data_IF_088376172469
#
_entry.id   IF_088376172469
#
_cell.length_a   1.000
_cell.length_b   1.000
_cell.length_c   1.000
_cell.angle_alpha   90.00
_cell.angle_beta   90.00
_cell.angle_gamma   90.00
#
_symmetry.space_group_name_H-M   'P 1'
#
loop_
_entity.id
_entity.type
_entity.pdbx_description
1 polymer ?
#
# COMPACT_ATOMS: atom_id res chain seq x y z
N UNK A 1 -5.54 13.82 -3.00
CA UNK A 1 -5.33 12.26 -2.94
C UNK A 1 -6.35 11.22 -3.15
N UNK A 2 -7.98 11.88 -2.72
CA UNK A 2 -9.14 11.29 -3.06
C UNK A 2 -8.93 11.04 -4.50
N UNK A 3 -9.26 12.13 -6.19
CA UNK A 3 -8.89 11.90 -6.80
C UNK A 3 -7.90 10.81 -7.67
N UNK A 4 -7.22 10.45 -6.88
CA UNK A 4 -5.94 9.78 -7.75
C UNK A 4 -6.46 8.23 -7.04
N UNK A 5 -6.99 7.97 -5.78
CA UNK A 5 -7.71 6.74 -5.40
C UNK A 5 -8.99 6.61 -6.54
N UNK A 6 -9.58 7.63 -7.00
CA UNK A 6 -10.71 7.04 -7.61
C UNK A 6 -10.27 6.82 -9.49
N UNK A 7 -9.42 7.73 -9.63
CA UNK A 7 -8.84 6.91 -10.74
C UNK A 7 -8.22 5.36 -10.96
N UNK A 8 -7.81 4.30 -9.85
CA UNK A 8 -7.78 2.98 -9.73
C UNK A 8 -8.71 2.11 -10.27
N UNK A 9 -8.67 1.70 -11.18
CA UNK A 9 -9.65 0.23 -11.42
C UNK A 9 -9.43 -0.78 -10.24
N UNK A 10 -10.52 -0.89 -9.64
CA UNK A 10 -10.28 -2.04 -8.76
C UNK A 10 -10.97 -3.70 -9.66
N UNK A 11 -11.34 -3.52 -10.76
CA UNK A 11 -11.57 -4.48 -11.16
C UNK A 11 -10.64 -5.82 -11.78
N UNK A 12 -9.46 -4.71 -11.76
CA UNK A 12 -8.39 -5.72 -12.31
C UNK A 12 -7.28 -6.06 -11.17
N UNK A 13 -6.46 -7.41 -11.24
CA UNK A 13 -5.65 -7.58 -9.96
C UNK A 13 -4.33 -6.39 -9.77
N UNK A 14 -4.12 -6.10 -11.03
CA UNK A 14 -3.01 -4.93 -10.64
C UNK A 14 -3.73 -3.15 -9.63
N UNK A 15 -4.72 -3.40 -10.25
CA UNK A 15 -5.37 -1.93 -9.92
C UNK A 15 -5.52 -2.42 -7.91
N UNK A 16 -6.06 -3.20 -7.67
CA UNK A 16 -5.66 -4.10 -6.47
C UNK A 16 -4.96 -3.57 -6.06
N UNK A 17 -4.07 -3.97 -6.16
CA UNK A 17 -2.53 -4.16 -5.28
C UNK A 17 -2.33 -2.24 -5.56
N UNK A 18 -2.31 -1.66 -6.75
CA UNK A 18 -1.93 -0.12 -7.21
C UNK A 18 -2.99 0.82 -5.90
N UNK A 19 -4.28 0.39 -5.88
CA UNK A 19 -5.01 0.84 -4.83
C UNK A 19 -4.43 0.98 -3.36
N UNK A 20 -4.33 -0.67 -2.89
CA UNK A 20 -3.53 -0.94 -2.08
C UNK A 20 -2.35 -0.36 -1.31
N UNK A 21 -1.41 -0.15 -2.36
CA UNK A 21 -0.18 0.65 -2.46
C UNK A 21 -0.85 2.37 -1.92
N UNK A 22 -1.40 2.86 -2.82
CA UNK A 22 -1.52 4.39 -2.97
C UNK A 22 -2.30 4.74 -1.95
N UNK A 23 -2.98 4.06 -1.26
CA UNK A 23 -3.75 4.10 -0.06
C UNK A 23 -3.23 4.17 1.30
N UNK A 24 -2.36 3.33 1.45
CA UNK A 24 -0.79 2.92 2.24
C UNK A 24 -0.67 4.01 2.32
N UNK A 25 -0.07 4.57 1.29
CA UNK A 25 1.32 5.94 1.00
C UNK A 25 0.72 7.20 1.57
N UNK A 26 -0.73 6.96 1.13
CA UNK A 26 -1.59 8.60 1.78
C UNK A 26 -2.12 8.67 2.57
N UNK A 27 -2.51 7.64 3.54
CA UNK A 27 -2.62 7.43 5.08
C UNK A 27 -1.53 7.28 5.94
N UNK A 28 -0.94 6.45 5.72
CA UNK A 28 0.27 6.48 6.68
C UNK A 28 1.83 7.47 6.83
N UNK A 29 2.06 8.27 5.35
CA UNK A 29 2.87 8.43 4.69
C UNK A 29 3.83 7.86 4.84
N UNK A 30 4.47 6.10 4.26
CA UNK A 30 4.89 5.68 4.66
C UNK A 30 6.00 5.69 3.39
N UNK A 31 7.23 5.67 3.50
CA UNK A 31 8.11 6.01 2.12
C UNK A 31 8.38 5.04 1.21
N UNK A 32 7.83 4.78 -0.16
CA UNK A 32 8.21 3.79 -1.17
C UNK A 32 9.02 2.95 -0.83
N UNK A 33 10.52 3.25 -0.02
CA UNK A 33 11.34 1.68 -0.29
C UNK A 33 10.50 1.05 0.51
N UNK A 34 10.11 1.75 2.30
CA UNK A 34 9.64 1.11 3.21
C UNK A 34 8.59 0.11 2.98
N UNK A 35 7.91 0.30 2.05
CA UNK A 35 6.54 -0.12 1.36
C UNK A 35 6.77 -1.72 0.20
N UNK A 36 8.29 -1.39 -0.18
CA UNK A 36 8.34 -1.90 -1.01
C UNK A 36 8.68 -3.24 -0.23
N UNK A 37 9.57 -3.03 0.38
CA UNK A 37 10.19 -4.18 2.05
C UNK A 37 9.34 -4.87 2.79
N UNK A 38 8.01 -4.29 2.58
CA UNK A 38 7.15 -4.98 3.80
C UNK A 38 6.86 -5.74 3.30
N UNK A 39 6.75 -7.18 4.17
CA UNK A 39 6.76 -8.74 4.06
C UNK A 39 5.22 -8.95 4.78
N UNK A 40 4.47 -9.95 4.27
CA UNK A 40 3.25 -10.70 5.11
C UNK A 40 3.48 -10.66 6.46
N UNK A 41 4.73 -11.18 6.81
CA UNK A 41 4.88 -11.34 8.18
C UNK A 41 4.75 -9.77 9.17
N UNK A 42 4.96 -8.57 8.12
CA UNK A 42 5.26 -7.81 9.24
C UNK A 42 3.45 -6.87 9.48
N UNK A 43 2.76 -7.81 8.72
CA UNK A 43 1.34 -7.21 9.09
C UNK A 43 1.17 -8.17 10.32
N UNK A 44 0.76 -7.33 11.63
CA UNK A 44 0.20 -8.05 12.76
C UNK A 44 -0.98 -7.59 13.00
N UNK A 45 -1.89 -8.30 12.52
CA UNK A 45 -3.74 -8.27 11.96
C UNK A 45 -4.30 -8.18 13.44
N UNK A 46 -3.48 -9.18 14.51
CA UNK A 46 -4.46 -9.45 15.54
C UNK A 46 -3.79 -7.86 16.93
N UNK A 47 -2.58 -7.15 16.52
CA UNK A 47 -2.16 -6.05 17.10
C UNK A 47 -2.79 -4.98 16.59
N UNK A 48 -3.45 -4.58 15.11
CA UNK A 48 -3.46 -3.99 14.18
C UNK A 48 -2.67 -2.87 13.90
N UNK A 49 -1.49 -3.71 13.79
CA UNK A 49 -0.21 -2.35 13.34
C UNK A 49 0.30 -3.20 12.40
N UNK A 50 1.39 -2.15 11.45
CA UNK A 50 2.33 -2.83 10.36
C UNK A 50 3.72 -2.41 11.09
N UNK A 51 4.63 -3.38 11.65
CA UNK A 51 5.78 -3.40 11.82
C UNK A 51 6.95 -3.77 10.81
N UNK A 52 7.75 -2.88 10.87
CA UNK A 52 8.79 -3.03 9.94
C UNK A 52 10.37 -1.72 10.46
N UNK A 53 11.35 -2.78 10.11
CA UNK A 53 12.50 -1.45 9.94
C UNK A 53 12.47 -0.78 8.94
N UNK A 54 12.66 0.18 8.80
CA UNK A 54 12.64 1.58 8.00
C UNK A 54 13.99 1.06 7.35
N UNK A 55 13.92 1.31 5.98
CA UNK A 55 14.98 0.85 5.14
C UNK A 55 15.92 1.96 5.40
N UNK A 56 15.62 3.41 5.44
CA UNK A 56 16.60 4.54 5.28
C UNK A 56 17.41 4.86 6.56
N UNK A 57 16.59 5.00 7.94
CA UNK A 57 16.46 4.94 9.44
C UNK A 57 17.53 3.73 9.97
N UNK A 58 16.83 2.43 9.22
CA UNK A 58 17.33 1.43 9.86
C UNK A 58 16.58 0.96 11.21
N UNK A 59 15.78 2.18 12.13
CA UNK A 59 15.10 2.25 13.14
C UNK A 59 13.20 1.34 12.73
N UNK A 60 13.20 0.38 13.96
CA UNK A 60 11.81 0.39 14.11
C UNK A 60 10.70 0.93 14.12
N UNK A 61 10.10 0.69 13.28
CA UNK A 61 8.62 1.53 13.05
C UNK A 61 7.51 0.48 13.34
N UNK A 62 6.02 1.38 13.97
CA UNK A 62 5.13 0.72 13.98
C UNK A 62 3.97 1.90 13.00
N UNK A 63 3.20 1.15 12.75
CA UNK A 63 2.24 2.14 12.12
C UNK A 63 0.55 1.61 12.19
N UNK A 64 0.16 2.04 12.36
CA UNK A 64 -1.89 1.84 12.76
C UNK A 64 -2.19 0.75 11.35
N UNK A 65 -2.53 -0.21 11.12
CA UNK A 65 -3.05 -1.03 10.14
C UNK A 65 -4.38 -0.78 10.46
N UNK A 66 -5.00 0.65 9.72
CA UNK A 66 -6.40 1.31 9.45
C UNK A 66 -7.14 -0.20 8.61
N UNK A 67 -8.52 0.54 8.86
CA UNK A 67 -9.71 -0.60 8.35
C UNK A 67 -9.51 -0.77 7.27
N UNK A 68 -9.57 0.81 6.62
CA UNK A 68 -9.43 1.10 5.06
C UNK A 68 -8.49 0.16 4.10
N UNK A 69 -6.93 0.27 4.82
CA UNK A 69 -6.15 -0.24 4.31
C UNK A 69 -6.13 -2.13 4.48
N UNK A 70 -6.35 -2.10 6.01
CA UNK A 70 -6.67 -3.94 5.75
C UNK A 70 -7.89 -4.12 5.00
N UNK A 71 -8.80 -4.06 4.55
CA UNK A 71 -9.36 -4.07 4.01
C UNK A 71 -8.82 -4.21 2.32
N UNK A 72 -8.45 -2.95 1.79
CA UNK A 72 -7.72 -3.04 0.71
C UNK A 72 -6.73 -4.47 0.39
N UNK A 73 -5.80 -4.72 1.71
CA UNK A 73 -4.66 -5.50 1.60
C UNK A 73 -5.57 -6.63 1.45
N UNK A 74 -6.61 -7.07 2.24
CA UNK A 74 -7.18 -8.58 2.20
C UNK A 74 -8.05 -8.64 0.79
N UNK A 75 -8.26 -7.58 -0.31
CA UNK A 75 -9.09 -7.57 -1.44
C UNK A 75 -7.64 -8.08 -2.49
N UNK A 76 -6.94 -7.40 -2.33
CA UNK A 76 -5.55 -7.68 -3.09
C UNK A 76 -4.97 -8.72 -2.70
N UNK A 77 -4.70 -9.48 -1.59
CA UNK A 77 -3.84 -10.84 -1.50
C UNK A 77 -5.18 -11.81 -1.44
N UNK A 78 -6.37 -11.96 -1.75
CA UNK A 78 -7.11 -12.55 -1.97
C UNK A 78 -7.37 -13.00 -3.81
N UNK A 79 -7.62 -11.78 -4.29
CA UNK A 79 -8.16 -11.00 -5.20
C UNK A 79 -7.25 -10.84 -6.46
N UNK A 80 -5.98 -10.26 -6.35
CA UNK A 80 -5.26 -9.78 -7.03
C UNK A 80 -3.96 -9.96 -6.90
N UNK A 81 -3.30 -10.43 -5.94
CA UNK A 81 -1.78 -11.10 -5.71
C UNK A 81 -1.42 -12.61 -6.00
N UNK A 82 -0.82 -12.41 -7.78
CA UNK A 82 -0.29 -13.47 -7.99
C UNK A 82 0.18 -14.28 -7.55
N UNK A 83 0.14 -16.02 -7.73
CA UNK A 83 0.72 -16.84 -6.84
C UNK A 83 2.16 -16.95 -6.95
N UNK A 84 2.79 -16.89 -5.80
CA UNK A 84 4.22 -16.74 -5.72
C UNK A 84 4.55 -17.13 -4.28
N UNK A 85 5.65 -17.47 -4.23
CA UNK A 85 6.16 -17.52 -2.76
C UNK A 85 7.36 -16.22 -2.04
N UNK A 86 7.18 -15.30 -3.11
CA UNK A 86 7.83 -13.99 -2.65
C UNK A 86 6.91 -13.65 -1.01
N UNK A 87 8.15 -13.52 -0.10
CA UNK A 87 7.54 -13.18 1.35
C UNK A 87 6.63 -11.88 1.70
N UNK A 88 6.99 -10.54 0.10
CA UNK A 88 6.69 -9.53 0.27
C UNK A 88 5.08 -9.20 0.25
N UNK A 89 4.66 -8.54 0.65
CA UNK A 89 3.50 -8.09 0.69
C UNK A 89 2.58 -7.68 -1.02
N UNK A 90 3.52 -6.63 -0.99
CA UNK A 90 3.26 -6.30 -2.69
C UNK A 90 4.44 -7.09 -3.93
N UNK A 91 3.86 -6.99 -5.18
CA UNK A 91 4.82 -8.03 -5.85
C UNK A 91 4.02 -7.20 -7.14
N UNK A 92 5.31 -7.64 -8.27
CA UNK A 92 5.12 -7.21 -9.66
C UNK A 92 4.10 -8.45 -10.33
N UNK A 93 2.76 -7.70 -11.40
CA UNK A 93 2.57 -8.70 -12.03
C UNK A 93 2.50 -9.54 -13.16
N UNK A 94 4.38 -8.92 -13.80
CA UNK A 94 4.48 -9.79 -14.88
C UNK A 94 5.54 -10.56 -14.12
N UNK A 95 5.46 -11.40 -15.01
CA UNK A 95 6.85 -12.77 -14.55
C UNK A 95 7.64 -12.02 -14.28
N UNK A 96 9.11 -12.06 -13.52
CA UNK A 96 8.74 -13.49 -12.27
C UNK A 96 7.86 -12.50 -11.46
N UNK A 97 6.96 -13.45 -10.95
CA UNK A 97 5.98 -12.48 -9.70
C UNK A 97 6.40 -12.38 -8.35
N UNK A 98 7.67 -11.25 -8.65
CA UNK A 98 8.39 -11.06 -7.40
C UNK A 98 8.44 -10.03 -6.38
N UNK A 99 9.05 -9.14 -5.84
CA UNK A 99 9.37 -7.92 -4.91
C UNK A 99 9.43 -6.96 -6.15
N UNK A 100 9.26 -5.84 -6.22
CA UNK A 100 9.28 -4.23 -7.08
C UNK A 100 11.13 -4.35 -6.87
N UNK A 101 11.63 -3.99 -7.67
CA UNK A 101 13.02 -3.93 -8.51
C UNK A 101 13.40 -2.91 -7.75
N UNK A 102 14.49 -2.30 -7.95
CA UNK A 102 15.40 -1.20 -6.95
C UNK A 102 14.83 0.03 -7.60
N UNK A 103 14.74 -0.03 -9.11
CA UNK A 103 14.86 1.46 -9.60
C UNK A 103 13.61 2.44 -10.05
N UNK A 104 12.52 1.92 -10.00
CA UNK A 104 11.20 2.31 -10.67
C UNK A 104 9.54 2.11 -10.13
N UNK A 105 9.51 0.51 -10.18
CA UNK A 105 8.10 0.77 -10.04
C UNK A 105 6.76 0.72 -9.38
N UNK A 106 7.49 1.62 -8.24
CA UNK A 106 6.18 2.21 -7.16
C UNK A 106 5.94 3.64 -7.20
N UNK A 107 7.33 4.52 -7.75
CA UNK A 107 7.11 6.03 -8.12
C UNK A 107 6.38 6.08 -9.86
N UNK A 108 6.55 5.06 -10.44
CA UNK A 108 5.72 4.56 -11.92
C UNK A 108 3.74 4.31 -11.65
N UNK A 109 3.84 3.56 -10.68
CA UNK A 109 2.36 3.71 -9.92
C UNK A 109 1.61 5.12 -9.64
N UNK A 110 2.42 5.94 -8.63
CA UNK A 110 2.00 6.98 -8.04
C UNK A 110 1.50 8.19 -9.46
N UNK A 111 3.21 7.89 -10.21
CA UNK A 111 2.95 9.31 -11.25
C UNK A 111 1.70 9.29 -11.91
N UNK A 112 1.71 7.59 -12.64
CA UNK A 112 0.77 7.18 -13.37
C UNK A 112 -0.59 7.28 -12.73
N UNK A 113 -1.00 7.51 -11.90
CA UNK A 113 -2.61 7.78 -11.26
C UNK A 113 -2.62 9.11 -11.18
N UNK A 114 -0.94 10.16 -10.39
CA UNK A 114 -1.52 11.05 -10.10
C UNK A 114 -1.63 12.16 -11.79
N UNK A 115 -0.99 11.80 -12.83
CA UNK A 115 -1.28 12.02 -14.11
C UNK A 115 -3.00 11.65 -14.47
N UNK A 116 -3.26 10.34 -14.41
CA UNK A 116 -4.57 10.35 -14.80
C UNK A 116 -5.82 11.04 -13.77
N UNK A 117 -5.82 11.35 -12.61
CA UNK A 117 -6.33 12.50 -11.92
C UNK A 117 -6.19 14.01 -12.13
N UNK A 118 -5.63 13.88 -13.31
CA UNK A 118 -5.62 15.40 -13.82
C UNK A 118 -4.66 16.25 -12.41
N UNK A 119 -3.41 15.84 -11.89
CA UNK A 119 -2.85 16.35 -11.29
C UNK A 119 -1.52 16.44 -11.67
N UNK A 120 -1.07 18.09 -11.75
CA UNK A 120 0.26 18.50 -12.31
C UNK A 120 1.04 18.25 -10.73
N UNK A 121 2.12 16.76 -11.17
CA UNK A 121 3.20 17.26 -10.41
C UNK A 121 3.97 18.26 -10.58
N UNK A 122 4.76 19.22 -10.37
CA UNK A 122 5.42 19.97 -10.30
C UNK A 122 6.68 19.07 -11.18
N UNK A 123 7.11 19.29 -12.78
CA UNK A 123 8.19 19.03 -13.45
C UNK A 123 9.42 20.17 -12.91
N UNK A 124 10.62 18.67 -12.29
CA UNK A 124 11.79 19.63 -11.81
C UNK A 124 12.10 19.75 -10.72
N UNK A 125 10.86 19.50 -9.38
CA UNK A 125 10.90 19.59 -8.01
C UNK A 125 11.91 17.95 -7.51
N UNK A 126 12.65 18.07 -7.09
CA UNK A 126 13.56 17.13 -6.71
C UNK A 126 12.21 16.72 -4.69
N UNK A 127 10.99 17.54 -4.63
CA UNK A 127 10.43 17.16 -3.58
C UNK A 127 8.81 17.18 -3.72
N UNK A 128 8.85 16.36 -4.93
CA UNK A 128 7.48 16.33 -5.17
C UNK A 128 6.86 15.40 -3.93
N UNK A 129 7.71 14.57 -3.89
CA UNK A 129 7.11 13.02 -2.31
C UNK A 129 7.00 13.81 -1.20
N UNK A 130 7.68 14.79 -0.92
CA UNK A 130 7.46 15.48 0.46
C UNK A 130 6.30 16.25 0.40
N UNK A 131 5.64 16.76 -0.26
CA UNK A 131 3.91 17.73 -0.11
C UNK A 131 2.83 16.68 0.06
N UNK A 132 2.57 15.49 -0.48
CA UNK A 132 1.94 14.80 -0.14
C UNK A 132 1.37 14.28 1.32
N UNK A 133 2.15 14.91 2.34
CA UNK A 133 1.89 14.44 3.72
C UNK A 133 1.22 15.31 4.66
N UNK A 134 0.38 16.42 4.14
CA UNK A 134 -0.52 16.69 4.98
C UNK A 134 -1.72 16.61 4.65
N UNK A 135 -2.37 15.53 4.78
CA UNK A 135 -3.87 15.49 5.13
C UNK A 135 -4.13 14.81 6.23
N UNK A 136 -4.80 15.23 7.14
CA UNK A 136 -5.06 14.55 8.73
C UNK A 136 -5.70 13.23 8.58
N UNK A 137 -5.97 12.31 9.85
CA UNK A 137 -7.01 11.20 10.07
C UNK A 137 -7.61 11.76 10.88
N UNK A 138 -9.06 11.41 10.54
CA UNK A 138 -10.40 11.64 11.21
C UNK A 138 -11.15 10.65 10.60
N UNK A 139 -11.47 9.43 10.70
CA UNK A 139 -12.35 9.48 12.04
C UNK A 139 -12.45 7.91 11.89
N UNK A 140 -13.39 7.13 13.09
CA UNK A 140 -13.26 5.92 14.04
C UNK A 140 -14.72 5.56 13.83
N UNK A 141 -15.28 4.47 13.07
CA UNK A 141 -16.39 3.33 13.02
C UNK A 141 -16.34 2.23 13.09
N UNK A 142 -16.57 1.71 14.15
CA UNK A 142 -16.06 -0.15 14.88
C UNK A 142 -16.61 -0.58 13.89
N UNK A 143 -15.60 -1.82 13.87
CA UNK A 143 -16.22 -3.23 13.35
C UNK A 143 -16.20 -4.60 14.15
N UNK A 144 -17.19 -5.08 13.87
CA UNK A 144 -16.93 -6.44 14.27
C UNK A 144 -16.47 -7.29 14.64
N UNK A 145 -16.01 -8.17 15.41
CA UNK A 145 -14.95 -9.05 15.52
C UNK A 145 -14.58 -10.50 14.60
N UNK A 146 -15.69 -10.86 14.58
CA UNK A 146 -16.20 -12.02 13.87
C UNK A 146 -15.76 -12.55 12.40
N UNK A 147 -16.38 -11.78 11.89
CA UNK A 147 -15.59 -11.38 10.08
C UNK A 147 -14.26 -11.34 10.03
N UNK A 148 -13.45 -10.93 10.91
CA UNK A 148 -12.34 -10.53 10.42
C UNK A 148 -11.63 -12.03 10.87
N UNK A 149 -11.67 -13.26 11.94
CA UNK A 149 -11.12 -13.95 11.68
C UNK A 149 -11.39 -15.53 11.15
N UNK A 150 -11.97 -15.70 10.11
CA UNK A 150 -12.42 -16.33 8.91
C UNK A 150 -11.94 -15.96 7.98
N UNK A 151 -11.16 -14.76 7.98
CA UNK A 151 -10.80 -14.12 6.67
C UNK A 151 -9.00 -13.82 6.57
N UNK A 152 -8.69 -13.96 7.64
CA UNK A 152 -7.34 -13.65 8.10
C UNK A 152 -6.73 -14.88 7.97
N UNK A 153 -7.19 -16.12 8.79
CA UNK A 153 -7.03 -17.80 9.05
C UNK A 153 -7.00 -18.21 7.59
N UNK A 154 -7.28 -17.70 6.52
CA UNK A 154 -7.43 -18.40 5.09
C UNK A 154 -6.66 -17.29 4.49
N UNK A 155 -5.81 -16.69 4.56
CA UNK A 155 -4.54 -16.30 3.91
C UNK A 155 -3.48 -16.48 4.18
#
# INVERSE_FOLDING_TARGET
MKRVLACVDRGNPTGKRDYAILLTVARLGMRVQDLKDIKLSNLKWDARKIEIVQHKTKQAASYPLLDDIGWAIIDYLKNGRPQTTSPHLFVRHNAPFEAFGTHANLHNIITKYTRLAGIELPSGSKRGMHSLRHTGYSDNEGFSQTAHHLQVTAL
#
